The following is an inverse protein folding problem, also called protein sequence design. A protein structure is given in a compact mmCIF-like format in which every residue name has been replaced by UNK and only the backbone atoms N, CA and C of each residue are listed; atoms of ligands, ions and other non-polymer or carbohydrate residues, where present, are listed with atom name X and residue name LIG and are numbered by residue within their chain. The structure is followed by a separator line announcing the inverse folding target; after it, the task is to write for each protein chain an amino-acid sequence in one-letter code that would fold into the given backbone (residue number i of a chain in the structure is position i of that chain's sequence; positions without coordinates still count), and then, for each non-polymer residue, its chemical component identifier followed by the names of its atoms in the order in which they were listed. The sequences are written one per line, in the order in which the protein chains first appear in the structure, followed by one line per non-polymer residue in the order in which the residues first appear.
data_IF_925002658236
#
_entry.id   IF_925002658236
#
_cell.length_a   1.000
_cell.length_b   1.000
_cell.length_c   1.000
_cell.angle_alpha   90.00
_cell.angle_beta   90.00
_cell.angle_gamma   90.00
#
_symmetry.space_group_name_H-M   'P 1'
#
loop_
_entity.id
_entity.type
_entity.pdbx_description
1 polymer ?
#
# COMPACT_ATOMS: atom_id res chain seq x y z
N UNK A 1 11.82 -5.14 5.85
CA UNK A 1 11.45 -6.65 4.57
C UNK A 1 9.79 -6.83 5.40
N UNK A 2 8.77 -6.78 4.68
CA UNK A 2 7.43 -7.51 5.17
C UNK A 2 7.06 -8.62 4.40
N UNK A 3 6.69 -9.77 5.24
CA UNK A 3 5.84 -11.23 4.28
C UNK A 3 4.90 -11.09 3.49
N UNK A 4 4.99 -11.60 2.60
CA UNK A 4 3.51 -11.71 2.03
C UNK A 4 2.19 -11.78 2.92
N UNK A 5 2.21 -12.80 3.74
CA UNK A 5 1.08 -13.38 4.83
C UNK A 5 1.19 -11.94 5.62
N UNK A 6 2.25 -11.48 6.10
CA UNK A 6 2.25 -10.03 7.06
C UNK A 6 1.31 -9.21 6.07
N UNK A 7 1.75 -8.52 5.04
CA UNK A 7 1.36 -7.73 3.89
C UNK A 7 -0.24 -8.07 3.79
N UNK A 8 -1.09 -9.39 3.59
CA UNK A 8 -1.78 -9.82 3.32
C UNK A 8 -2.61 -9.49 4.27
N UNK A 9 -2.69 -9.81 5.66
CA UNK A 9 -3.62 -9.62 6.98
C UNK A 9 -3.42 -7.99 7.38
N UNK A 10 -2.22 -7.17 7.14
CA UNK A 10 -2.20 -5.54 7.38
C UNK A 10 -3.49 -4.88 6.18
N UNK A 11 -3.48 -5.44 4.62
CA UNK A 11 -4.09 -4.93 3.94
C UNK A 11 -4.24 -5.87 3.04
N UNK A 12 -5.21 -6.12 3.44
CA UNK A 12 -7.03 -7.67 2.92
C UNK A 12 -7.13 -6.48 1.47
N UNK A 13 -7.63 -7.55 0.56
CA UNK A 13 -8.12 -6.96 -0.57
C UNK A 13 -9.77 -6.64 -0.50
N UNK A 14 -9.77 -5.83 -1.10
CA UNK A 14 -11.47 -4.98 -1.03
C UNK A 14 -11.07 -3.47 0.54
N UNK A 15 -10.32 -3.92 1.17
CA UNK A 15 -9.81 -2.55 2.27
C UNK A 15 -9.50 -1.38 1.10
N UNK A 16 -9.94 -0.28 1.73
CA UNK A 16 -9.68 0.82 1.21
C UNK A 16 -8.73 1.95 2.47
N UNK A 17 -7.58 2.05 1.21
CA UNK A 17 -6.45 2.98 2.16
C UNK A 17 -6.24 4.44 1.37
N UNK A 18 -5.91 5.12 2.60
CA UNK A 18 -5.52 6.70 1.78
C UNK A 18 -3.70 6.29 1.27
N UNK A 19 -3.49 6.41 0.15
CA UNK A 19 -2.20 6.03 -0.49
C UNK A 19 -2.19 7.59 -0.89
N UNK A 20 -1.26 7.88 -0.79
CA UNK A 20 -0.52 9.77 -0.77
C UNK A 20 0.02 9.87 -1.95
N UNK A 21 -0.25 10.87 -2.80
CA UNK A 21 0.23 11.75 -4.35
C UNK A 21 1.34 11.83 -4.31
N UNK A 22 2.22 11.20 -5.39
CA UNK A 22 3.24 11.50 -5.78
C UNK A 22 4.36 12.72 -5.75
N UNK A 23 2.79 14.22 -5.98
CA UNK A 23 3.36 14.87 -6.08
C UNK A 23 3.06 16.02 -4.98
N UNK A 24 2.66 15.42 -3.56
CA UNK A 24 1.90 16.71 -2.53
C UNK A 24 0.43 16.44 -2.88
N UNK A 25 0.00 16.20 -4.08
CA UNK A 25 -1.43 15.42 -4.25
C UNK A 25 -2.39 15.20 -3.02
N UNK A 26 -3.07 15.46 -2.65
CA UNK A 26 -4.53 15.06 -2.02
C UNK A 26 -4.46 13.14 -1.67
N UNK A 27 -4.27 12.61 -0.61
CA UNK A 27 -3.86 11.33 -0.30
C UNK A 27 -5.53 11.05 -0.67
N UNK A 28 -5.54 9.89 -2.07
CA UNK A 28 -6.88 9.36 -2.78
C UNK A 28 -7.29 8.12 -1.65
N UNK A 29 -8.15 7.62 -1.43
CA UNK A 29 -8.47 6.45 -1.24
C UNK A 29 -8.52 5.46 -2.60
N UNK A 30 -7.98 4.04 -2.13
CA UNK A 30 -7.67 3.66 -3.20
C UNK A 30 -8.32 2.53 -2.78
N UNK A 31 -8.99 1.28 -3.20
CA UNK A 31 -9.15 -0.16 -3.24
C UNK A 31 -8.37 -1.10 -3.38
N UNK A 32 -7.61 -1.93 -2.66
CA UNK A 32 -7.21 -2.93 -2.67
C UNK A 32 -7.76 -4.05 -3.89
N UNK A 33 -7.01 -4.02 -4.98
CA UNK A 33 -7.56 -5.42 -5.72
C UNK A 33 -6.82 -6.46 -5.98
N UNK A 34 -5.58 -6.32 -5.02
CA UNK A 34 -4.70 -7.84 -5.54
C UNK A 34 -3.28 -7.06 -4.55
N UNK A 35 -2.28 -7.89 -5.39
CA UNK A 35 -0.77 -8.26 -4.60
C UNK A 35 0.16 -8.69 -5.57
N UNK A 36 1.25 -7.76 -5.98
CA UNK A 36 2.56 -8.44 -6.43
C UNK A 36 3.74 -8.83 -5.26
N UNK A 37 4.27 -9.71 -5.38
CA UNK A 37 5.21 -10.31 -4.61
C UNK A 37 6.25 -10.36 -4.98
N UNK A 38 7.87 -10.03 -4.97
CA UNK A 38 8.95 -11.12 -5.83
C UNK A 38 9.96 -9.99 -5.02
N UNK A 39 10.98 -10.76 -4.81
CA UNK A 39 12.68 -10.72 -4.09
C UNK A 39 12.48 -9.80 -3.14
N UNK A 40 11.40 -10.16 -2.29
CA UNK A 40 11.02 -9.73 -1.07
C UNK A 40 10.52 -8.12 -0.83
N UNK A 41 9.82 -8.02 -1.73
CA UNK A 41 9.21 -6.55 -1.64
C UNK A 41 7.63 -6.63 -2.19
N UNK A 42 6.84 -6.62 -1.68
CA UNK A 42 5.39 -6.54 -1.75
C UNK A 42 4.79 -5.15 -1.94
N UNK A 43 3.85 -5.54 -3.04
CA UNK A 43 3.47 -4.12 -3.93
C UNK A 43 1.66 -4.38 -4.06
N UNK A 44 0.93 -3.30 -3.04
CA UNK A 44 -0.48 -3.61 -3.34
C UNK A 44 -0.87 -2.62 -4.70
N UNK A 45 -1.67 -3.75 -5.71
CA UNK A 45 -2.40 -3.20 -6.72
C UNK A 45 -3.98 -2.75 -6.31
N UNK A 46 -4.04 -1.30 -7.03
CA UNK A 46 -5.10 -0.60 -7.13
C UNK A 46 -5.67 -0.59 -8.52
N UNK A 47 -7.62 -0.88 -8.42
CA UNK A 47 -7.90 -0.19 -9.96
C UNK A 47 -7.31 0.78 -11.35
N UNK A 48 -6.60 1.59 -10.88
CA UNK A 48 -6.26 2.68 -11.64
C UNK A 48 -4.91 2.40 -12.04
N UNK A 49 -4.36 0.91 -11.88
CA UNK A 49 -3.36 0.28 -12.19
C UNK A 49 -2.03 0.50 -11.66
N UNK A 50 -2.47 1.82 -10.67
CA UNK A 50 -1.11 2.23 -9.56
C UNK A 50 -1.30 0.73 -8.97
N UNK A 51 0.78 0.61 -8.85
CA UNK A 51 1.13 -0.33 -7.52
C UNK A 51 2.17 0.84 -6.51
N UNK A 52 2.04 0.05 -5.24
CA UNK A 52 2.76 0.79 -4.27
C UNK A 52 3.03 -0.26 -3.52
N UNK A 53 4.59 0.45 -3.51
CA UNK A 53 5.68 -0.62 -2.51
C UNK A 53 4.91 -0.51 -1.16
N UNK A 54 4.55 -1.17 -0.19
CA UNK A 54 4.32 -1.49 0.89
C UNK A 54 5.25 -1.25 2.06
N UNK A 55 6.38 -1.03 2.08
CA UNK A 55 7.39 -0.28 2.91
C UNK A 55 7.39 1.37 2.42
N UNK A 56 6.78 1.79 1.59
CA UNK A 56 7.07 3.10 1.34
C UNK A 56 5.40 4.01 2.00
N UNK A 57 4.33 2.79 1.91
CA UNK A 57 3.16 3.21 2.78
C UNK A 57 3.47 2.82 4.49
N UNK A 58 4.23 2.07 4.98
CA UNK A 58 4.37 1.67 6.17
C UNK A 58 5.55 2.97 6.86
N UNK A 59 6.30 3.27 5.84
CA UNK A 59 7.17 4.53 6.32
C UNK A 59 6.50 5.37 6.40
N UNK A 60 5.41 6.07 5.77
CA UNK A 60 4.43 7.22 5.39
C UNK A 60 3.10 6.86 6.86
N UNK A 61 2.75 5.85 6.89
CA UNK A 61 1.76 5.64 8.23
C UNK A 61 2.49 5.77 9.95
N UNK A 62 3.93 5.67 9.90
CA UNK A 62 4.59 5.72 11.07
C UNK A 62 4.63 7.20 11.39
N UNK A 63 4.75 8.46 10.10
CA UNK A 63 4.95 9.49 10.35
C UNK A 63 3.40 10.31 10.85
N UNK A 64 1.99 9.13 10.27
CA UNK A 64 0.75 10.13 10.34
C UNK A 64 0.29 10.25 11.88
N UNK A 65 1.05 9.42 12.95
CA UNK A 65 0.70 8.89 14.25
C UNK A 65 1.57 9.96 15.09
N UNK A 66 1.41 11.17 14.65
CA UNK A 66 2.57 12.37 15.74
C UNK A 66 1.88 13.60 15.73
#
# INVERSE_FOLDING_TARGET
MISFLEMAQQYPIGAKISVPGEDGTKAMQQEIVGYEYYNGTGYLLFHDREKVDVERLAGIHRDSVR
#
